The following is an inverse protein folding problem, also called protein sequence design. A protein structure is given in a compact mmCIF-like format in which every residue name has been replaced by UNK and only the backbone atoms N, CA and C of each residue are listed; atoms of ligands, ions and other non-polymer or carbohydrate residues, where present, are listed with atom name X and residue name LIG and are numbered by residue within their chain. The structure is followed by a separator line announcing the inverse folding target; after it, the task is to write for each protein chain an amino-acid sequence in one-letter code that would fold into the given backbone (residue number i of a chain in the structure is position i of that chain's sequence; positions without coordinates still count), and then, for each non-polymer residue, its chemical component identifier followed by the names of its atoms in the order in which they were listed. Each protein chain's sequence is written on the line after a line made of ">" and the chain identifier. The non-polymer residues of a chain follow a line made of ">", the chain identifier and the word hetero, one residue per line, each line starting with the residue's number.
data_IF_096294835383
#
_entry.id   IF_096294835383
#
_cell.length_a   1.000
_cell.length_b   1.000
_cell.length_c   1.000
_cell.angle_alpha   90.00
_cell.angle_beta   90.00
_cell.angle_gamma   90.00
#
_symmetry.space_group_name_H-M   'P 1'
#
loop_
_entity.id
_entity.type
_entity.pdbx_description
1 polymer ?
#
# COMPACT_ATOMS: atom_id res chain seq x y z
N UNK A 1 -10.66 23.54 -9.50
CA UNK A 1 -9.86 22.65 -9.46
C UNK A 1 -8.55 23.38 -9.69
N UNK A 2 -7.71 23.00 -8.63
CA UNK A 2 -6.15 23.57 -8.79
C UNK A 2 -5.61 23.38 -10.75
N UNK A 3 -4.75 23.99 -10.72
CA UNK A 3 -3.49 23.19 -11.69
C UNK A 3 -2.49 22.13 -11.16
N UNK A 4 -2.31 21.35 -10.09
CA UNK A 4 -1.52 21.01 -9.40
C UNK A 4 -2.76 19.56 -9.39
N UNK A 5 -3.77 19.22 -9.88
CA UNK A 5 -5.07 18.07 -9.46
C UNK A 5 -5.13 17.36 -10.78
N UNK A 6 -4.66 15.96 -10.38
CA UNK A 6 -5.60 15.35 -11.71
C UNK A 6 -6.33 14.18 -11.66
N UNK A 7 -7.31 14.29 -11.91
CA UNK A 7 -8.63 13.24 -11.29
C UNK A 7 -8.70 12.00 -12.39
N UNK A 8 -8.44 10.67 -12.00
CA UNK A 8 -8.82 9.47 -12.57
C UNK A 8 -10.21 8.48 -12.14
N UNK A 9 -10.94 8.83 -13.12
CA UNK A 9 -12.03 7.73 -12.96
C UNK A 9 -11.55 6.31 -12.37
N UNK A 10 -12.24 5.57 -11.54
CA UNK A 10 -12.11 4.50 -11.08
C UNK A 10 -13.90 3.69 -11.01
N UNK A 11 -14.31 2.31 -11.99
CA UNK A 11 -15.16 2.18 -11.44
C UNK A 11 -15.80 1.17 -9.99
N UNK A 12 -14.46 0.99 -9.86
CA UNK A 12 -14.35 -0.22 -8.22
C UNK A 12 -13.86 0.63 -7.00
N UNK A 13 -13.97 -0.11 -5.95
CA UNK A 13 -13.04 0.29 -5.12
C UNK A 13 -12.74 -0.98 -4.05
N UNK A 14 -11.87 -0.91 -3.23
CA UNK A 14 -11.63 -2.11 -2.08
C UNK A 14 -12.25 -2.02 -1.46
N UNK A 15 -13.31 -3.15 -0.69
CA UNK A 15 -14.18 -2.90 0.67
C UNK A 15 -12.73 -2.95 1.73
N UNK A 16 -13.84 -2.17 3.29
CA UNK A 16 -13.06 -2.83 4.40
C UNK A 16 -13.09 -4.71 4.63
N UNK A 17 -13.88 -5.38 4.43
CA UNK A 17 -14.03 -6.84 4.54
C UNK A 17 -13.43 -7.18 3.49
N UNK A 18 -12.77 -6.94 2.44
CA UNK A 18 -12.31 -7.47 0.79
C UNK A 18 -11.11 -8.28 1.72
N UNK A 19 -11.16 -10.23 1.57
CA UNK A 19 -10.19 -10.56 2.34
C UNK A 19 -8.90 -9.88 0.84
N UNK A 20 -7.61 -9.94 1.45
CA UNK A 20 -6.14 -9.20 0.50
C UNK A 20 -6.57 -10.63 -1.17
N UNK A 21 -6.33 -11.56 -0.95
CA UNK A 21 -6.45 -12.19 -2.36
C UNK A 21 -8.31 -12.27 -3.12
N UNK A 22 -9.09 -11.65 -2.64
CA UNK A 22 -10.08 -11.47 -2.97
C UNK A 22 -9.83 -9.96 -4.12
N UNK A 23 -9.23 -8.97 -3.43
CA UNK A 23 -9.17 -7.35 -3.15
C UNK A 23 -7.67 -7.56 -4.66
N UNK A 24 -6.83 -8.73 -4.70
CA UNK A 24 -5.99 -9.06 -5.58
C UNK A 24 -6.63 -9.38 -6.94
N UNK A 25 -7.30 -10.35 -6.61
CA UNK A 25 -7.81 -11.28 -8.08
C UNK A 25 -9.17 -10.55 -8.27
N UNK A 26 -10.13 -9.54 -7.73
CA UNK A 26 -11.62 -9.33 -8.45
C UNK A 26 -11.33 -7.63 -8.27
N UNK A 27 -10.96 -6.42 -7.92
CA UNK A 27 -11.22 -5.39 -7.28
C UNK A 27 -9.95 -4.72 -9.08
N UNK A 28 -10.05 -5.21 -9.77
CA UNK A 28 -9.19 -5.24 -10.65
C UNK A 28 -9.13 -3.74 -11.59
N UNK A 29 -10.19 -3.59 -11.22
CA UNK A 29 -10.00 -1.05 -11.61
C UNK A 29 -11.05 -0.47 -10.40
N UNK A 30 -10.32 -1.13 -9.11
CA UNK A 30 -9.97 -0.27 -8.37
C UNK A 30 -9.11 1.05 -7.95
N UNK A 31 -9.27 2.24 -7.12
CA UNK A 31 -8.99 3.10 -7.02
C UNK A 31 -7.49 2.78 -5.86
N UNK A 32 -7.38 1.78 -5.50
CA UNK A 32 -6.19 1.56 -5.22
C UNK A 32 -5.16 0.79 -5.64
N UNK A 33 -5.84 -0.01 -6.92
CA UNK A 33 -4.87 -0.53 -8.07
C UNK A 33 -4.34 0.46 -8.97
N UNK A 34 -5.36 1.34 -9.11
CA UNK A 34 -4.67 2.24 -10.37
C UNK A 34 -4.01 3.30 -9.14
N UNK A 35 -4.13 3.62 -8.65
CA UNK A 35 -3.24 4.34 -8.11
C UNK A 35 -1.50 3.76 -7.83
N UNK A 36 -1.71 2.55 -7.47
CA UNK A 36 -0.37 1.56 -7.42
C UNK A 36 0.38 1.51 -8.50
N UNK A 37 -0.30 1.04 -9.57
CA UNK A 37 -0.12 1.39 -11.05
C UNK A 37 0.70 2.52 -11.33
N UNK A 38 -0.14 3.76 -11.39
CA UNK A 38 0.81 4.98 -11.25
C UNK A 38 2.25 5.07 -10.84
N UNK A 39 2.47 4.47 -9.66
CA UNK A 39 3.80 4.15 -9.28
C UNK A 39 4.47 3.49 -10.37
N UNK A 40 4.05 2.73 -10.28
CA UNK A 40 4.77 1.45 -10.96
C UNK A 40 4.95 1.95 -12.48
N UNK A 41 4.22 3.24 -13.07
CA UNK A 41 4.49 3.86 -14.35
C UNK A 41 5.20 5.06 -14.29
N UNK A 42 5.67 5.28 -13.34
CA UNK A 42 6.04 6.66 -13.12
C UNK A 42 5.40 7.65 -13.03
N UNK A 43 4.11 7.45 -13.39
CA UNK A 43 3.04 8.89 -13.03
C UNK A 43 3.53 9.15 -11.67
N UNK A 44 3.51 8.94 -10.87
CA UNK A 44 3.72 9.75 -9.42
C UNK A 44 5.04 8.61 -8.76
N UNK A 45 5.29 9.61 -7.31
CA UNK A 45 6.04 9.33 -7.04
C UNK A 45 6.25 8.15 -5.08
N UNK A 46 5.02 8.30 -4.98
CA UNK A 46 4.01 7.38 -4.22
C UNK A 46 2.84 7.77 -4.30
N UNK A 47 2.18 6.40 -3.01
CA UNK A 47 0.58 6.97 -3.02
C UNK A 47 0.24 7.18 -1.51
N UNK A 48 -0.67 7.33 -1.36
CA UNK A 48 -1.41 7.15 -0.25
C UNK A 48 -3.04 6.57 0.18
N UNK A 49 -3.01 5.74 0.77
CA UNK A 49 -4.56 5.23 1.27
C UNK A 49 -4.95 5.05 2.33
N UNK A 50 -6.39 5.79 2.78
CA UNK A 50 -6.84 5.07 3.89
C UNK A 50 -7.86 3.48 4.28
N UNK A 51 -7.52 2.87 3.07
CA UNK A 51 -8.16 1.71 2.56
C UNK A 51 -7.94 0.87 3.46
N UNK A 52 -8.38 -0.30 3.25
CA UNK A 52 -7.76 -1.49 3.47
C UNK A 52 -6.10 -2.28 3.68
N UNK A 53 -5.57 -1.91 4.46
CA UNK A 53 -4.46 -1.81 4.87
C UNK A 53 -3.67 -3.23 4.46
N UNK A 54 -4.42 -4.39 4.42
CA UNK A 54 -3.70 -5.74 4.23
C UNK A 54 -4.37 -5.83 2.86
N UNK A 55 -4.55 -5.42 2.10
CA UNK A 55 -4.76 -5.46 0.93
C UNK A 55 -4.31 -4.23 -0.46
N UNK A 56 -4.04 -3.57 0.35
CA UNK A 56 -2.98 -2.39 -0.33
C UNK A 56 -1.61 -2.85 -0.05
N UNK A 57 -1.16 -3.50 0.85
CA UNK A 57 0.23 -4.09 1.15
C UNK A 57 0.15 -5.33 0.16
N UNK A 58 -0.96 -5.85 0.06
CA UNK A 58 -1.04 -7.56 -1.16
C UNK A 58 -0.55 -6.82 -2.67
N UNK A 59 -1.78 -5.68 -2.99
CA UNK A 59 -1.59 -5.38 -4.29
C UNK A 59 -0.46 -4.27 -4.27
N UNK A 60 0.26 -3.70 -3.70
CA UNK A 60 1.45 -3.05 -3.88
C UNK A 60 2.73 -4.11 -3.68
N UNK A 61 2.45 -5.32 -3.06
CA UNK A 61 3.87 -6.30 -3.10
C UNK A 61 4.01 -6.97 -4.46
N UNK A 62 2.30 -6.86 -4.91
CA UNK A 62 2.58 -7.80 -5.95
C UNK A 62 2.44 -6.76 -7.62
N UNK A 63 2.59 -5.93 -7.66
CA UNK A 63 2.41 -4.92 -8.51
C UNK A 63 4.21 -4.23 -8.77
N UNK A 64 4.22 -3.69 -6.96
CA UNK A 64 6.00 -3.09 -7.30
C UNK A 64 6.76 -4.02 -7.33
N UNK A 65 6.09 -4.56 -6.22
CA UNK A 65 7.39 -5.54 -5.58
C UNK A 65 8.46 -4.90 -4.64
N UNK A 66 9.48 -5.95 -4.44
CA UNK A 66 10.20 -5.63 -3.23
C UNK A 66 11.63 -5.16 -3.79
N UNK A 67 12.04 -4.73 -2.64
CA UNK A 67 13.69 -3.93 -3.36
C UNK A 67 14.64 -5.27 -3.41
N UNK A 68 15.76 -4.45 -4.02
CA UNK A 68 16.47 -6.19 -3.99
C UNK A 68 17.28 -6.44 -2.50
N UNK A 69 17.35 -7.48 -2.57
CA UNK A 69 18.25 -7.95 -0.77
C UNK A 69 16.43 -8.17 0.23
N UNK A 70 15.43 -7.41 -0.03
CA UNK A 70 14.70 -7.30 0.62
C UNK A 70 13.27 -8.51 0.11
N UNK A 71 13.68 -9.70 1.35
CA UNK A 71 12.42 -10.84 0.57
C UNK A 71 10.69 -10.32 1.22
N UNK A 72 10.40 -9.57 2.09
CA UNK A 72 9.46 -9.63 2.96
C UNK A 72 9.43 -7.54 3.11
N UNK A 73 8.36 -7.15 3.07
CA UNK A 73 7.95 -5.78 3.31
C UNK A 73 7.66 -5.93 4.73
N UNK A 74 8.08 -4.83 5.66
CA UNK A 74 7.36 -4.41 7.19
C UNK A 74 6.27 -3.08 7.06
N UNK A 75 5.33 -3.48 7.80
CA UNK A 75 4.63 -2.11 8.21
C UNK A 75 5.74 -1.41 9.24
N UNK A 76 5.73 -0.41 8.74
CA UNK A 76 6.80 0.96 9.79
C UNK A 76 6.08 2.13 10.29
N UNK A 77 5.88 2.61 11.31
CA UNK A 77 5.21 3.81 11.66
C UNK A 77 6.48 4.47 12.83
N UNK A 78 6.35 5.99 12.48
CA UNK A 78 7.10 6.57 13.20
C UNK A 78 6.56 7.02 14.81
N UNK A 79 6.75 6.45 16.17
CA UNK A 79 5.98 6.10 16.92
C UNK A 79 6.56 7.47 18.24
N UNK A 80 5.72 8.43 18.78
CA UNK A 80 6.09 8.75 19.70
C UNK A 80 7.17 8.67 21.10
N UNK A 81 7.74 9.33 21.97
CA UNK A 81 7.93 9.21 22.83
C UNK A 81 8.45 10.89 24.24
N UNK A 82 8.50 10.55 25.01
CA UNK A 82 8.43 12.34 25.73
C UNK A 82 9.48 13.12 25.29
N UNK A 83 10.23 12.22 25.01
CA UNK A 83 11.97 12.97 24.40
C UNK A 83 12.41 13.10 22.90
N UNK A 84 11.92 11.57 22.03
CA UNK A 84 12.48 11.39 20.90
C UNK A 84 11.69 10.24 20.23
N UNK A 85 11.05 10.39 18.72
CA UNK A 85 10.61 9.43 18.18
C UNK A 85 11.91 8.15 17.98
N UNK A 86 10.63 7.38 17.43
CA UNK A 86 11.38 5.92 16.99
C UNK A 86 10.71 5.58 15.70
N UNK A 87 11.26 4.84 15.18
CA UNK A 87 10.61 3.88 14.11
C UNK A 87 10.42 2.36 14.80
N UNK A 88 9.01 1.89 14.82
CA UNK A 88 8.28 0.68 14.76
C UNK A 88 8.59 -0.01 13.72
N UNK A 89 9.08 -1.13 13.71
CA UNK A 89 8.28 -2.31 12.56
C UNK A 89 8.83 -3.71 13.20
N UNK A 90 8.24 -4.48 12.45
CA UNK A 90 6.93 -4.54 12.18
C UNK A 90 5.58 -4.80 12.52
N UNK A 91 4.73 -4.15 12.34
CA UNK A 91 3.33 -3.58 12.85
C UNK A 91 2.23 -4.28 11.99
N UNK A 92 2.74 -5.75 11.16
CA UNK A 92 1.49 -6.35 10.99
C UNK A 92 1.89 -6.84 9.36
N UNK A 93 2.56 -6.64 8.53
CA UNK A 93 2.90 -7.32 7.66
C UNK A 93 3.36 -8.49 7.63
N UNK A 94 4.26 -8.63 8.48
CA UNK A 94 4.27 -10.55 8.64
C UNK A 94 4.06 -11.09 9.87
N UNK A 95 3.50 -12.16 10.03
CA UNK A 95 2.95 -12.91 11.02
C UNK A 95 3.74 -13.46 11.95
N UNK A 96 5.16 -14.48 11.38
CA UNK A 96 6.53 -15.03 11.06
C UNK A 96 7.61 -14.33 10.71
N UNK A 97 8.40 -14.23 11.69
CA UNK A 97 9.71 -13.66 11.55
C UNK A 97 10.65 -14.88 11.79
N UNK A 98 11.67 -15.22 11.19
CA UNK A 98 12.47 -16.18 11.24
C UNK A 98 13.88 -15.38 11.07
N UNK A 99 14.72 -16.71 12.34
CA UNK A 99 16.74 -15.66 11.87
C UNK A 99 16.63 -16.59 10.92
#
# INVERSE_FOLDING_TARGET
>A
VSDNSEFTHCSDNVLPNDKPSFALRHRKDSSMKAAVEAVKKGKAFGMVSSGNTGALMAVSRFILGTLPNIYRPAIASVCPTKTKSFALLDLGANVDCNT
#
